data_IF_151085977976
#
_entry.id   IF_151085977976
#
_cell.length_a   1.000
_cell.length_b   1.000
_cell.length_c   1.000
_cell.angle_alpha   90.00
_cell.angle_beta   90.00
_cell.angle_gamma   90.00
#
_symmetry.space_group_name_H-M   'P 1'
#
loop_
_entity.id
_entity.type
_entity.pdbx_description
1 polymer ?
#
# COMPACT_ATOMS: atom_id res chain seq x y z
N UNK A 1 -31.05 -19.82 -34.12
CA UNK A 1 -32.43 -21.05 -34.09
C UNK A 1 -32.56 -21.84 -32.85
N UNK A 2 -33.79 -21.51 -32.21
CA UNK A 2 -34.17 -21.88 -30.84
C UNK A 2 -33.70 -23.42 -30.98
N UNK A 3 -34.18 -24.34 -30.03
CA UNK A 3 -35.14 -25.04 -29.27
C UNK A 3 -34.72 -25.71 -27.61
N UNK A 4 -35.02 -25.06 -26.56
CA UNK A 4 -36.56 -25.22 -25.29
C UNK A 4 -36.28 -26.24 -24.52
N UNK A 5 -36.44 -26.15 -23.75
CA UNK A 5 -36.80 -26.65 -22.00
C UNK A 5 -36.88 -28.25 -21.81
N UNK A 6 -36.98 -28.98 -21.38
CA UNK A 6 -37.67 -29.70 -20.20
C UNK A 6 -37.26 -29.08 -18.28
N UNK A 7 -39.06 -29.41 -18.18
CA UNK A 7 -38.74 -29.26 -16.69
C UNK A 7 -39.67 -30.79 -16.06
N UNK A 8 -39.34 -30.95 -15.11
CA UNK A 8 -39.79 -31.80 -14.46
C UNK A 8 -40.37 -31.20 -12.67
N UNK A 9 -41.52 -31.67 -12.14
CA UNK A 9 -42.10 -31.39 -11.20
C UNK A 9 -42.94 -32.70 -10.27
N UNK A 10 -42.71 -32.55 -9.01
CA UNK A 10 -43.83 -33.69 -7.97
C UNK A 10 -43.69 -35.14 -8.37
N UNK A 11 -43.80 -35.96 -7.25
CA UNK A 11 -44.68 -35.04 -6.15
C UNK A 11 -44.48 -36.86 -4.75
N UNK A 12 -45.18 -36.14 -4.01
CA UNK A 12 -46.07 -37.66 -2.90
C UNK A 12 -45.21 -38.33 -1.32
N UNK A 13 -45.02 -37.57 -0.85
CA UNK A 13 -45.68 -38.22 0.36
C UNK A 13 -46.56 -37.12 1.70
N UNK A 14 -48.01 -38.04 1.31
CA UNK A 14 -49.08 -37.11 2.56
C UNK A 14 -49.04 -38.73 3.42
N UNK A 15 -49.43 -38.30 4.49
CA UNK A 15 -50.29 -39.06 5.39
C UNK A 15 -50.80 -38.51 6.61
N UNK A 16 -51.90 -38.60 6.69
CA UNK A 16 -52.47 -38.03 8.00
C UNK A 16 -53.23 -39.25 8.58
N UNK A 17 -54.43 -39.45 9.39
CA UNK A 17 -54.55 -38.68 10.63
C UNK A 17 -55.00 -39.01 12.33
N UNK A 18 -55.21 -38.45 13.12
CA UNK A 18 -56.06 -38.68 14.15
C UNK A 18 -56.09 -38.10 15.07
N UNK A 19 -57.08 -36.96 16.05
CA UNK A 19 -58.69 -36.56 15.86
C UNK A 19 -58.53 -36.39 17.55
N UNK A 20 -58.88 -35.38 18.07
CA UNK A 20 -59.71 -35.10 19.49
C UNK A 20 -59.07 -35.44 20.75
N UNK A 21 -59.41 -34.48 21.93
CA UNK A 21 -60.68 -33.56 22.10
C UNK A 21 -60.27 -32.54 23.07
N UNK A 22 -60.13 -31.45 23.21
CA UNK A 22 -61.40 -30.51 25.09
C UNK A 22 -60.03 -30.76 26.09
N UNK A 23 -60.01 -29.61 26.50
CA UNK A 23 -59.94 -29.01 27.80
C UNK A 23 -59.13 -27.48 27.90
N UNK A 24 -60.12 -26.28 28.27
CA UNK A 24 -59.27 -25.43 29.24
C UNK A 24 -60.03 -25.54 30.42
N UNK A 25 -59.81 -25.20 31.32
CA UNK A 25 -59.30 -23.92 32.11
C UNK A 25 -57.88 -23.91 33.02
N UNK A 26 -57.71 -22.50 33.41
CA UNK A 26 -57.41 -21.52 34.41
C UNK A 26 -56.46 -22.04 34.99
N UNK A 27 -55.07 -21.23 34.71
CA UNK A 27 -54.16 -20.90 35.85
C UNK A 27 -53.55 -19.33 35.44
N UNK A 28 -54.09 -18.71 36.80
CA UNK A 28 -53.81 -17.46 37.39
C UNK A 28 -51.68 -17.87 37.48
N UNK A 29 -50.92 -17.08 37.08
CA UNK A 29 -49.76 -16.94 37.56
C UNK A 29 -49.13 -15.53 37.70
N UNK A 30 -48.65 -15.20 38.83
CA UNK A 30 -48.12 -13.81 39.71
C UNK A 30 -46.62 -13.52 38.38
N UNK A 31 -46.52 -12.38 38.32
CA UNK A 31 -45.05 -12.13 37.57
C UNK A 31 -44.14 -12.05 38.56
N UNK A 32 -43.13 -13.35 38.01
CA UNK A 32 -42.08 -13.50 38.37
C UNK A 32 -40.95 -12.21 38.65
N UNK A 33 -40.08 -11.78 39.93
CA UNK A 33 -39.15 -10.63 40.00
C UNK A 33 -37.93 -11.07 38.45
N UNK A 34 -38.16 -9.93 37.90
CA UNK A 34 -37.51 -9.56 36.72
C UNK A 34 -35.84 -9.23 37.61
N UNK A 35 -35.03 -10.08 37.26
CA UNK A 35 -33.63 -10.46 37.80
C UNK A 35 -32.58 -9.52 36.52
N UNK A 36 -32.81 -8.30 36.42
CA UNK A 36 -32.23 -7.80 35.24
C UNK A 36 -30.52 -7.95 35.64
N UNK A 37 -29.91 -9.03 35.29
CA UNK A 37 -28.37 -9.26 35.34
C UNK A 37 -27.66 -8.82 34.04
N UNK A 38 -27.58 -7.57 34.48
CA UNK A 38 -26.70 -6.54 33.75
C UNK A 38 -25.30 -7.02 33.73
N UNK A 39 -25.07 -7.44 32.19
CA UNK A 39 -23.79 -7.73 31.64
C UNK A 39 -23.29 -6.78 31.35
N UNK A 40 -22.52 -6.32 32.16
CA UNK A 40 -21.80 -5.25 31.77
C UNK A 40 -20.40 -5.56 31.02
N UNK A 41 -20.44 -6.10 29.69
CA UNK A 41 -19.24 -6.95 28.80
C UNK A 41 -18.47 -5.28 29.09
N UNK A 42 -17.35 -4.85 29.75
CA UNK A 42 -16.35 -4.36 29.77
C UNK A 42 -15.62 -4.74 29.06
N UNK A 43 -15.51 -4.46 27.38
CA UNK A 43 -14.68 -5.29 26.23
C UNK A 43 -13.68 -3.89 26.27
N UNK A 44 -12.83 -4.21 27.29
CA UNK A 44 -11.40 -3.60 26.52
C UNK A 44 -11.14 -4.08 25.26
N UNK A 45 -11.41 -2.69 24.53
CA UNK A 45 -10.62 -2.76 23.62
C UNK A 45 -8.79 -2.35 23.34
N UNK A 46 -8.53 -3.70 23.15
CA UNK A 46 -7.02 -3.73 23.03
C UNK A 46 -6.52 -3.10 21.64
N UNK A 47 -6.50 -1.52 21.70
CA UNK A 47 -6.36 -0.68 20.67
C UNK A 47 -4.74 -1.15 19.95
N UNK A 48 -4.80 -1.23 18.96
CA UNK A 48 -3.55 -2.28 18.41
C UNK A 48 -2.55 -0.85 18.72
N UNK A 49 -1.75 -1.19 19.75
CA UNK A 49 -0.22 -0.05 20.13
C UNK A 49 0.51 -0.11 19.10
N UNK A 50 0.37 -0.21 17.93
CA UNK A 50 0.99 -0.16 16.53
C UNK A 50 1.13 1.19 15.22
N UNK A 51 -0.73 1.65 15.80
CA UNK A 51 -0.33 3.36 15.47
C UNK A 51 0.01 4.57 15.71
N UNK A 52 0.42 5.26 14.79
CA UNK A 52 1.67 6.56 15.35
C UNK A 52 0.51 7.15 15.95
N UNK A 53 0.92 7.93 17.05
CA UNK A 53 0.41 8.85 17.49
C UNK A 53 -0.48 9.76 16.55
N UNK A 54 -1.05 11.15 17.38
CA UNK A 54 -1.70 12.30 16.62
C UNK A 54 -0.18 13.01 15.86
N UNK A 55 0.04 13.52 16.92
CA UNK A 55 1.74 13.97 16.25
C UNK A 55 2.34 13.44 15.41
N UNK A 56 2.70 12.19 15.73
CA UNK A 56 3.70 11.77 14.63
C UNK A 56 3.22 11.41 13.29
N UNK A 57 1.47 11.37 13.30
CA UNK A 57 0.77 11.10 12.03
C UNK A 57 0.73 12.51 11.40
N UNK A 58 0.87 13.76 12.01
CA UNK A 58 1.20 15.24 11.31
C UNK A 58 2.54 15.12 10.86
N UNK A 59 3.49 14.73 11.68
CA UNK A 59 5.00 15.27 11.09
C UNK A 59 5.06 13.77 10.24
N UNK A 60 4.47 12.82 9.58
CA UNK A 60 4.61 12.17 8.79
C UNK A 60 3.91 12.83 7.38
N UNK A 61 2.87 13.18 7.93
CA UNK A 61 1.72 13.59 6.89
C UNK A 61 3.16 14.69 6.14
N UNK A 62 3.47 16.00 7.19
CA UNK A 62 4.22 17.08 6.91
C UNK A 62 5.08 16.64 6.31
N UNK A 63 6.21 15.49 6.24
CA UNK A 63 7.09 14.82 5.70
C UNK A 63 6.56 14.52 4.12
N UNK A 64 5.54 13.91 3.69
CA UNK A 64 4.91 13.62 2.89
C UNK A 64 4.56 14.64 1.89
N UNK A 65 3.96 15.67 2.53
CA UNK A 65 3.97 16.90 1.78
C UNK A 65 5.35 17.60 1.18
N UNK A 66 6.48 18.09 1.83
CA UNK A 66 7.41 18.40 1.65
C UNK A 66 8.04 17.51 0.58
N UNK A 67 8.24 15.81 0.69
CA UNK A 67 8.88 15.57 -0.37
C UNK A 67 7.88 15.97 -1.64
N UNK A 68 6.28 15.49 -1.87
CA UNK A 68 5.91 15.80 -3.12
C UNK A 68 5.87 17.13 -3.68
N UNK A 69 6.29 18.20 -2.79
CA UNK A 69 6.22 19.64 -3.54
C UNK A 69 7.70 19.77 -3.43
N UNK A 70 8.86 19.11 -3.32
CA UNK A 70 10.12 18.91 -4.24
C UNK A 70 10.24 18.33 -5.38
N UNK A 71 9.63 16.77 -5.11
CA UNK A 71 9.87 16.23 -6.14
C UNK A 71 8.69 16.99 -7.66
N UNK A 72 7.59 17.54 -7.36
CA UNK A 72 6.68 17.81 -8.32
C UNK A 72 6.75 19.34 -8.37
N UNK A 73 7.01 19.99 -7.58
CA UNK A 73 6.52 21.39 -7.47
C UNK A 73 7.83 22.49 -7.61
N UNK A 74 8.75 21.81 -7.46
CA UNK A 74 10.17 22.51 -7.70
C UNK A 74 11.19 22.10 -8.77
N UNK A 75 11.96 22.99 -9.13
CA UNK A 75 13.19 23.28 -10.12
C UNK A 75 14.39 22.33 -10.35
N UNK A 76 14.31 21.08 -10.84
CA UNK A 76 15.33 20.15 -10.74
C UNK A 76 16.92 20.65 -9.73
N UNK A 77 17.08 21.69 -10.39
CA UNK A 77 18.17 22.44 -9.65
C UNK A 77 18.48 22.65 -8.15
N UNK A 78 17.09 22.52 -7.42
CA UNK A 78 16.81 23.19 -6.17
C UNK A 78 16.83 21.83 -5.44
N UNK A 79 16.49 20.46 -5.81
CA UNK A 79 15.64 19.05 -5.48
C UNK A 79 17.26 18.75 -4.77
N UNK A 80 18.66 18.80 -5.08
CA UNK A 80 19.68 17.93 -4.26
C UNK A 80 19.59 18.95 -2.51
N UNK A 81 19.62 20.19 -2.78
CA UNK A 81 19.44 20.91 -1.17
C UNK A 81 18.35 21.05 -0.91
N UNK A 82 17.36 20.45 -0.83
CA UNK A 82 15.75 20.95 -0.88
C UNK A 82 16.17 19.09 -0.19
N UNK A 83 16.21 18.04 -0.70
CA UNK A 83 16.07 16.72 -0.12
C UNK A 83 17.11 16.28 1.00
N UNK A 84 17.89 16.71 1.02
CA UNK A 84 19.22 16.93 1.65
C UNK A 84 18.63 17.10 3.23
N UNK A 85 17.56 18.52 3.21
CA UNK A 85 16.88 19.09 4.20
C UNK A 85 15.89 18.24 5.03
N UNK A 86 15.27 17.69 3.88
CA UNK A 86 14.01 16.60 3.84
C UNK A 86 14.40 15.49 5.04
N UNK A 87 15.91 14.58 4.54
CA UNK A 87 16.30 13.78 4.65
C UNK A 87 16.62 13.63 5.63
N UNK A 88 17.60 14.95 6.42
CA UNK A 88 17.72 15.26 8.29
C UNK A 88 16.17 15.00 8.86
N UNK A 89 15.44 15.51 8.01
CA UNK A 89 14.39 15.36 8.93
C UNK A 89 13.74 14.10 9.22
N UNK A 90 13.57 13.66 8.20
CA UNK A 90 13.29 11.86 8.49
C UNK A 90 13.55 10.93 8.68
N UNK A 91 15.30 11.49 8.80
CA UNK A 91 16.27 10.76 9.56
C UNK A 91 15.93 11.40 11.30
N UNK A 92 15.84 12.51 12.11
CA UNK A 92 15.48 12.88 13.32
C UNK A 92 14.10 11.94 13.51
N UNK A 93 13.34 11.71 12.49
CA UNK A 93 11.81 10.87 12.73
C UNK A 93 12.14 9.54 13.42
N UNK A 94 13.03 9.05 12.82
CA UNK A 94 13.43 7.74 12.92
C UNK A 94 14.12 7.39 14.28
N UNK A 95 15.50 7.92 14.52
CA UNK A 95 15.50 8.24 15.92
C UNK A 95 14.30 8.60 17.01
N UNK A 96 13.43 9.10 16.97
CA UNK A 96 13.16 9.87 17.91
C UNK A 96 11.55 8.13 17.98
N UNK A 97 11.36 7.83 16.89
CA UNK A 97 10.32 6.57 16.61
C UNK A 97 11.19 5.60 16.01
N UNK A 98 12.01 4.80 16.74
CA UNK A 98 12.80 3.79 16.42
C UNK A 98 11.99 2.56 15.81
N UNK A 99 10.93 1.98 16.46
CA UNK A 99 10.06 1.43 16.46
C UNK A 99 8.83 1.09 15.34
N UNK A 100 9.32 2.43 14.91
CA UNK A 100 7.64 3.39 13.78
C UNK A 100 8.35 2.76 12.76
N UNK A 101 7.60 1.67 11.74
CA UNK A 101 8.09 1.75 10.31
C UNK A 101 7.66 2.30 9.70
N UNK A 102 7.21 3.11 9.27
CA UNK A 102 6.57 4.45 8.47
C UNK A 102 7.76 5.51 8.53
N UNK A 103 8.38 5.79 10.17
CA UNK A 103 9.64 6.62 9.79
C UNK A 103 10.42 6.09 8.91
N UNK A 104 10.81 5.00 9.31
CA UNK A 104 11.91 4.22 8.36
C UNK A 104 11.16 4.38 7.06
N UNK A 105 9.95 3.71 6.34
CA UNK A 105 9.98 4.03 5.01
C UNK A 105 10.23 5.24 4.50
N UNK A 106 9.16 6.56 5.17
CA UNK A 106 9.66 8.03 4.83
C UNK A 106 11.01 7.92 4.97
N UNK A 107 11.70 7.71 5.73
CA UNK A 107 13.61 8.04 5.69
C UNK A 107 14.10 7.73 4.59
N UNK A 108 14.03 6.27 4.34
CA UNK A 108 14.12 5.43 2.95
C UNK A 108 13.47 6.24 1.29
N UNK A 109 12.57 6.56 1.54
CA UNK A 109 11.93 7.30 0.66
C UNK A 109 12.83 8.52 0.27
N UNK A 110 12.51 9.51 0.82
CA UNK A 110 13.63 11.18 0.97
C UNK A 110 15.00 10.83 0.85
N UNK A 111 15.59 9.58 1.32
CA UNK A 111 17.18 9.44 0.99
C UNK A 111 17.18 9.15 -0.45
N UNK A 112 16.40 8.20 -0.64
CA UNK A 112 16.96 7.29 -1.85
C UNK A 112 16.49 8.56 -3.22
N UNK A 113 15.38 9.49 -2.34
CA UNK A 113 14.97 10.76 -3.44
C UNK A 113 16.43 11.47 -4.04
N UNK A 114 16.73 12.25 -2.69
CA UNK A 114 18.32 12.94 -2.76
C UNK A 114 19.26 11.89 -3.86
N UNK A 115 19.54 10.93 -3.14
CA UNK A 115 20.19 10.09 -4.06
C UNK A 115 20.21 10.43 -5.10
N UNK A 116 18.97 9.78 -5.94
CA UNK A 116 18.66 10.24 -6.95
C UNK A 116 18.80 11.53 -7.49
N UNK A 117 18.70 12.73 -6.81
CA UNK A 117 18.82 13.94 -7.39
C UNK A 117 20.28 14.72 -7.43
N UNK A 118 21.05 13.54 -6.60
CA UNK A 118 22.50 14.28 -6.25
C UNK A 118 23.06 13.20 -7.45
N UNK A 119 22.78 12.52 -7.77
CA UNK A 119 23.43 11.68 -8.88
C UNK A 119 24.77 10.93 -8.78
N UNK A 120 25.48 10.53 -10.37
CA UNK A 120 26.74 10.03 -10.01
C UNK A 120 27.07 9.00 -8.60
N UNK A 121 28.69 9.22 -8.57
CA UNK A 121 29.46 8.14 -7.48
C UNK A 121 29.13 8.50 -6.18
N UNK A 122 28.98 9.89 -6.24
CA UNK A 122 29.03 10.44 -4.92
C UNK A 122 27.58 9.90 -3.95
N UNK A 123 26.74 9.62 -4.82
CA UNK A 123 25.10 9.56 -3.75
C UNK A 123 25.01 8.31 -4.00
N UNK A 124 25.75 7.39 -3.68
CA UNK A 124 26.38 5.89 -3.16
C UNK A 124 25.78 5.77 -2.43
N UNK A 125 26.26 6.69 -1.09
CA UNK A 125 26.27 6.32 0.25
C UNK A 125 24.60 6.78 0.86
N UNK A 126 24.22 7.49 0.38
CA UNK A 126 22.35 8.03 -0.14
C UNK A 126 21.57 6.68 -0.19
N UNK A 127 22.24 6.16 -1.01
CA UNK A 127 21.50 4.90 -1.75
C UNK A 127 21.47 3.52 -0.59
N UNK A 128 23.00 3.27 -0.18
CA UNK A 128 23.14 2.46 0.77
C UNK A 128 22.00 2.96 1.66
N UNK A 129 22.20 3.79 2.42
CA UNK A 129 21.27 4.41 3.78
C UNK A 129 19.88 3.73 3.85
N UNK A 130 19.37 4.89 2.43
CA UNK A 130 18.10 4.43 2.01
C UNK A 130 17.35 3.37 1.76
N UNK A 131 18.59 1.88 1.71
CA UNK A 131 18.15 0.49 1.05
C UNK A 131 17.78 0.14 3.01
N UNK A 132 19.36 0.56 4.14
CA UNK A 132 18.93 -0.04 4.87
C UNK A 132 18.11 0.70 5.96
N UNK A 133 17.52 1.98 5.78
CA UNK A 133 16.24 2.27 6.33
C UNK A 133 14.98 1.37 5.92
N UNK A 134 14.71 0.77 4.48
CA UNK A 134 13.74 0.54 3.89
C UNK A 134 13.97 -1.16 4.38
N UNK A 135 15.02 -1.83 4.67
CA UNK A 135 15.39 -3.11 5.20
C UNK A 135 14.90 -3.07 6.61
N UNK A 136 15.27 -2.18 7.16
CA UNK A 136 14.61 -1.61 9.01
C UNK A 136 13.34 -1.81 9.01
N UNK A 137 12.23 -0.74 7.77
CA UNK A 137 11.15 -1.27 8.12
C UNK A 137 10.15 -2.28 7.95
N UNK A 138 10.89 -3.12 6.69
CA UNK A 138 10.38 -4.39 6.16
C UNK A 138 10.27 -5.37 7.51
N UNK A 139 11.89 -5.22 8.57
CA UNK A 139 11.63 -6.10 9.51
C UNK A 139 11.07 -5.57 11.18
N UNK A 140 9.96 -4.45 10.70
CA UNK A 140 9.35 -3.95 11.73
C UNK A 140 7.86 -4.30 11.36
N UNK A 141 7.78 -3.97 10.07
CA UNK A 141 6.10 -3.99 9.65
C UNK A 141 6.23 -4.09 7.63
N UNK A 142 6.71 -5.24 7.28
CA UNK A 142 6.69 -5.34 5.95
C UNK A 142 5.16 -5.01 5.13
N UNK A 143 4.35 -4.99 5.80
CA UNK A 143 2.50 -4.10 5.42
C UNK A 143 2.10 -2.74 6.06
N UNK A 144 3.42 -1.84 6.68
CA UNK A 144 3.03 -0.63 6.93
C UNK A 144 2.68 0.04 5.54
N UNK A 145 2.12 1.39 5.47
CA UNK A 145 1.77 2.10 4.56
C UNK A 145 1.55 1.11 2.84
N UNK A 146 0.57 0.09 3.38
CA UNK A 146 0.43 -0.69 2.01
C UNK A 146 1.74 -1.43 1.90
N UNK A 147 2.70 -2.08 2.39
CA UNK A 147 3.77 -2.54 1.61
C UNK A 147 4.62 -1.82 0.85
N UNK A 148 4.93 -0.34 1.18
CA UNK A 148 5.55 0.66 0.61
C UNK A 148 6.95 0.52 0.55
N UNK A 149 7.72 -0.34 1.26
CA UNK A 149 9.17 -0.18 1.77
C UNK A 149 9.36 -1.87 0.69
N UNK A 150 8.36 -2.59 0.10
CA UNK A 150 9.23 -3.31 -0.82
C UNK A 150 9.05 -2.74 -1.92
N UNK A 151 8.16 -1.37 -2.68
CA UNK A 151 7.92 -0.70 -3.40
C UNK A 151 9.66 -0.06 -4.06
N UNK A 152 9.69 0.81 -2.78
CA UNK A 152 10.59 1.37 -2.98
C UNK A 152 12.73 0.55 -3.16
N UNK A 153 11.98 -0.68 -1.94
CA UNK A 153 13.66 -1.04 -2.04
C UNK A 153 13.62 -1.58 -3.50
N UNK A 154 12.55 -2.08 -4.41
CA UNK A 154 12.89 -2.48 -5.31
C UNK A 154 13.26 -1.08 -6.86
N UNK A 155 12.91 -0.49 -5.95
CA UNK A 155 13.15 0.85 -7.14
C UNK A 155 14.67 0.98 -7.15
N UNK A 156 15.58 1.15 -5.62
CA UNK A 156 16.45 1.29 -5.22
C UNK A 156 17.54 -0.04 -6.55
N UNK A 157 16.76 -1.00 -6.11
CA UNK A 157 17.89 -2.43 -6.51
C UNK A 157 17.85 -2.43 -8.51
N UNK A 158 16.58 -1.28 -9.02
CA UNK A 158 16.53 -1.07 -10.31
C UNK A 158 17.51 -0.53 -10.73
N UNK A 159 17.89 0.86 -10.14
CA UNK A 159 18.51 2.07 -10.26
C UNK A 159 20.21 2.15 -9.92
N UNK A 160 20.30 1.26 -9.02
CA UNK A 160 22.02 1.15 -8.73
C UNK A 160 22.65 0.51 -9.38
N UNK A 161 23.72 0.98 -9.62
CA UNK A 161 24.87 -0.25 -10.12
C UNK A 161 25.26 -1.61 -9.42
N UNK A 162 25.36 -2.80 -10.02
CA UNK A 162 25.53 -4.17 -9.20
C UNK A 162 27.00 -4.02 -8.87
N UNK A 163 27.07 -5.49 -8.50
CA UNK A 163 28.13 -5.26 -7.45
C UNK A 163 29.43 -5.40 -8.35
N UNK A 164 30.97 -5.53 -8.62
CA UNK A 164 31.18 -5.21 -7.22
C UNK A 164 30.98 -3.20 -6.70
N UNK A 165 30.37 -2.48 -7.79
CA UNK A 165 30.20 -0.86 -6.79
C UNK A 165 29.18 -0.44 -6.11
N UNK A 166 27.99 -1.81 -6.57
CA UNK A 166 26.79 -0.94 -5.41
C UNK A 166 25.77 -2.21 -5.67
N UNK A 167 24.65 -2.20 -4.66
CA UNK A 167 24.00 -3.72 -4.86
C UNK A 167 23.01 -3.84 -5.75
N UNK A 168 22.63 -3.66 -6.99
CA UNK A 168 21.77 -3.29 -7.74
C UNK A 168 21.36 -4.61 -8.88
N UNK A 169 20.48 -5.17 -8.64
CA UNK A 169 20.00 -6.35 -8.79
C UNK A 169 18.65 -6.33 -9.35
N UNK A 170 18.00 -6.33 -10.42
CA UNK A 170 17.10 -6.17 -11.05
C UNK A 170 16.45 -7.60 -10.91
N UNK A 171 17.08 -8.44 -10.74
CA UNK A 171 15.91 -9.49 -10.46
C UNK A 171 15.32 -9.66 -8.89
N UNK A 172 15.94 -8.88 -8.40
CA UNK A 172 15.33 -8.91 -6.60
C UNK A 172 14.52 -7.79 -6.47
N UNK A 173 14.93 -6.79 -7.70
CA UNK A 173 13.62 -5.58 -7.82
C UNK A 173 12.58 -6.09 -8.53
N UNK A 174 12.44 -7.14 -9.16
CA UNK A 174 11.25 -7.56 -9.72
C UNK A 174 10.56 -8.60 -8.46
N UNK A 175 11.38 -9.65 -8.13
CA UNK A 175 10.75 -10.44 -6.74
C UNK A 175 10.03 -9.33 -5.45
N UNK A 176 10.66 -8.21 -5.31
CA UNK A 176 10.40 -7.29 -4.87
C UNK A 176 8.99 -6.44 -5.09
N UNK A 177 9.11 -6.51 -6.23
CA UNK A 177 7.70 -5.50 -6.96
C UNK A 177 6.59 -6.46 -6.96
N UNK A 178 6.70 -7.81 -7.07
CA UNK A 178 5.15 -8.58 -7.08
C UNK A 178 5.11 -8.76 -5.39
N UNK A 179 5.81 -9.23 -4.48
CA UNK A 179 5.75 -8.41 -2.86
C UNK A 179 5.06 -7.41 -2.89
N UNK A 180 5.30 -6.64 -3.63
CA UNK A 180 4.45 -5.21 -3.21
C UNK A 180 3.33 -4.81 -4.04
N UNK A 181 3.31 -5.55 -5.22
CA UNK A 181 1.60 -6.07 -5.82
C UNK A 181 0.95 -6.88 -5.06
N UNK A 182 1.45 -7.79 -4.51
CA UNK A 182 0.12 -8.83 -3.54
C UNK A 182 -0.36 -7.68 -2.46
N UNK A 183 0.57 -7.09 -1.73
CA UNK A 183 0.03 -6.57 -0.96
C UNK A 183 -1.12 -4.91 -1.11
N UNK A 184 -0.54 -4.31 -2.30
CA UNK A 184 -1.26 -3.26 -2.72
C UNK A 184 -1.61 -3.15 -4.55
N UNK A 185 -2.78 -4.28 -4.61
CA UNK A 185 -2.60 -4.91 -6.04
C UNK A 185 -3.01 -3.47 -7.31
N UNK A 186 -3.79 -2.74 -6.64
CA UNK A 186 -4.45 -0.63 -7.11
C UNK A 186 -3.89 -0.23 -6.91
N UNK A 187 -2.43 -0.35 -6.14
CA UNK A 187 -1.94 0.55 -5.69
C UNK A 187 -0.81 1.67 -6.73
N UNK A 188 -1.15 2.89 -7.01
CA UNK A 188 -0.57 3.59 -8.15
C UNK A 188 0.97 3.59 -8.34
N UNK A 189 2.18 3.70 -6.73
CA UNK A 189 3.05 3.52 -6.82
C UNK A 189 4.04 1.75 -7.32
N UNK A 190 3.07 1.29 -6.33
CA UNK A 190 3.63 -0.24 -7.21
C UNK A 190 3.23 -0.64 -8.40
N UNK A 191 2.04 0.00 -8.86
CA UNK A 191 1.88 -0.50 -10.59
C UNK A 191 2.64 0.14 -11.19
N UNK A 192 3.23 1.88 -10.48
CA UNK A 192 4.22 2.71 -11.83
C UNK A 192 5.64 2.01 -12.03
N UNK A 193 5.81 1.24 -10.54
CA UNK A 193 7.48 0.99 -10.71
C UNK A 193 7.51 -0.53 -11.33
N UNK A 194 6.46 -1.28 -10.97
CA UNK A 194 6.67 -2.23 -11.95
C UNK A 194 6.15 -2.13 -12.91
N UNK A 195 5.51 -0.96 -14.16
CA UNK A 195 5.49 -0.77 -15.24
C UNK A 195 7.09 -0.53 -15.57
N UNK A 196 7.62 0.46 -14.48
CA UNK A 196 9.19 1.07 -15.51
C UNK A 196 9.65 0.06 -15.37
N UNK A 197 9.93 -1.46 -14.34
CA UNK A 197 10.45 -2.45 -14.39
C UNK A 197 10.51 -3.34 -15.75
N UNK A 198 8.98 -3.10 -15.75
CA UNK A 198 8.94 -4.26 -17.24
C UNK A 198 9.18 -3.53 -18.22
N UNK A 199 8.88 -2.30 -18.51
CA UNK A 199 10.08 -1.34 -19.60
C UNK A 199 11.50 -1.87 -19.57
N UNK A 200 11.65 -1.68 -18.60
CA UNK A 200 13.43 -1.95 -18.74
C UNK A 200 14.29 -3.08 -19.27
N UNK A 201 12.75 -4.07 -18.49
CA UNK A 201 13.20 -5.56 -19.01
C UNK A 201 12.59 -5.45 -21.06
N UNK A 202 12.28 -4.70 -21.21
CA UNK A 202 11.57 -4.47 -22.71
C UNK A 202 10.34 -5.02 -22.63
N UNK A 203 9.58 -5.54 -21.78
CA UNK A 203 8.31 -6.61 -21.66
C UNK A 203 7.01 -5.67 -21.53
N UNK A 204 7.22 -4.50 -22.56
CA UNK A 204 6.32 -3.21 -23.16
C UNK A 204 4.65 -3.77 -22.71
N UNK A 205 4.51 -4.82 -23.42
CA UNK A 205 3.17 -4.93 -23.43
C UNK A 205 2.57 -4.90 -21.70
N UNK A 206 3.36 -5.58 -21.17
CA UNK A 206 3.31 -5.93 -19.80
C UNK A 206 3.46 -4.58 -18.98
N UNK A 207 4.31 -3.42 -19.05
CA UNK A 207 4.55 -2.07 -18.89
C UNK A 207 3.26 -1.41 -18.99
N UNK A 208 2.73 -1.28 -20.55
CA UNK A 208 1.07 -0.32 -20.56
C UNK A 208 0.18 -0.95 -19.56
N UNK A 209 0.30 -2.38 -19.57
CA UNK A 209 -0.97 -2.69 -18.57
C UNK A 209 -1.06 -2.55 -17.50
N UNK A 210 -0.07 -2.37 -16.75
CA UNK A 210 0.49 -2.25 -15.37
C UNK A 210 0.30 0.13 -15.10
N UNK A 211 0.79 0.33 -16.25
CA UNK A 211 0.09 1.73 -16.13
C UNK A 211 -1.56 2.52 -16.49
N UNK A 212 -1.65 1.66 -17.42
CA UNK A 212 -3.13 1.96 -17.57
C UNK A 212 -4.03 1.30 -16.44
N UNK A 213 -3.68 0.79 -15.33
CA UNK A 213 -4.36 0.17 -14.50
C UNK A 213 -3.71 0.77 -13.27
N UNK A 214 -2.46 1.79 -12.79
CA UNK A 214 -2.09 2.71 -12.10
C UNK A 214 -2.88 4.30 -12.62
N UNK A 215 -2.91 4.22 -13.80
CA UNK A 215 -4.12 5.47 -13.96
C UNK A 215 -5.52 5.56 -13.13
N UNK A 216 -5.83 3.95 -13.09
CA UNK A 216 -7.28 4.24 -12.19
C UNK A 216 -6.98 3.91 -10.84
N UNK A 217 -5.79 4.33 -10.44
CA UNK A 217 -5.63 3.91 -9.17
C UNK A 217 -6.42 4.74 -8.23
N UNK A 218 -6.86 4.35 -6.64
CA UNK A 218 -8.05 5.34 -5.71
C UNK A 218 -7.35 6.50 -5.66
N UNK A 219 -7.51 7.49 -5.36
CA UNK A 219 -7.15 8.67 -4.89
C UNK A 219 -6.49 8.94 -3.09
N UNK A 220 -5.20 8.90 -3.06
CA UNK A 220 -4.77 8.77 -1.67
C UNK A 220 -4.81 10.53 -0.64
N UNK A 221 -6.16 10.45 -0.03
CA UNK A 221 -6.29 11.41 0.90
C UNK A 221 -5.26 11.96 1.32
N UNK A 222 -4.92 13.53 1.47
CA UNK A 222 -3.55 14.30 1.47
C UNK A 222 -2.36 14.33 0.99
N UNK A 223 -2.87 13.29 -0.60
CA UNK A 223 -1.43 13.23 -0.96
C UNK A 223 -1.96 13.59 -2.50
N UNK A 224 -2.95 14.32 -2.50
CA UNK A 224 -3.47 14.97 -4.03
C UNK A 224 -2.06 15.56 -4.85
N UNK A 225 -0.76 16.03 -4.33
CA UNK A 225 0.05 17.03 -5.18
C UNK A 225 1.12 15.87 -5.65
N UNK A 226 1.39 14.79 -4.75
CA UNK A 226 2.15 13.49 -5.11
C UNK A 226 1.18 12.93 -6.52
N UNK A 227 -0.04 12.81 -5.93
CA UNK A 227 -0.73 11.55 -7.27
C UNK A 227 -1.19 12.75 -8.30
N UNK A 228 -0.94 13.78 -8.49
CA UNK A 228 -0.81 14.59 -10.13
C UNK A 228 0.34 14.25 -10.58
N UNK A 229 1.72 14.61 -9.65
CA UNK A 229 2.64 14.33 -9.69
C UNK A 229 2.83 13.21 -11.03
N UNK A 230 2.68 12.03 -9.64
CA UNK A 230 2.84 10.65 -10.51
C UNK A 230 1.55 9.75 -11.57
N UNK A 231 0.78 11.01 -11.67
CA UNK A 231 -0.27 10.87 -12.97
C UNK A 231 0.68 11.24 -14.03
N UNK A 232 1.30 12.15 -13.83
CA UNK A 232 2.21 12.45 -15.41
C UNK A 232 3.16 11.94 -15.91
N UNK A 233 4.11 11.32 -14.68
CA UNK A 233 5.37 10.31 -14.94
C UNK A 233 4.35 9.01 -15.38
N UNK A 234 3.47 8.54 -14.76
CA UNK A 234 2.55 7.21 -15.69
C UNK A 234 2.27 7.65 -17.55
N UNK A 235 1.85 9.01 -17.65
CA UNK A 235 2.24 9.25 -18.88
C UNK A 235 2.56 9.45 -19.72
N UNK A 236 4.30 10.18 -19.14
CA UNK A 236 5.36 10.02 -19.68
C UNK A 236 5.94 9.11 -20.04
N UNK A 237 5.84 7.87 -19.19
CA UNK A 237 6.28 6.34 -19.28
C UNK A 237 5.40 5.39 -20.49
N UNK A 238 4.15 5.98 -20.16
CA UNK A 238 3.15 5.00 -21.07
C UNK A 238 3.20 5.82 -22.68
N UNK A 239 3.77 7.02 -23.23
CA UNK A 239 4.06 7.50 -24.43
C UNK A 239 5.32 6.91 -24.78
N UNK A 240 6.29 6.62 -24.17
CA UNK A 240 7.33 5.74 -24.53
C UNK A 240 7.06 3.97 -24.87
N UNK A 241 6.23 3.68 -23.86
CA UNK A 241 6.20 2.43 -23.97
C UNK A 241 4.95 2.31 -25.50
N UNK A 242 4.15 2.62 -25.25
CA UNK A 242 3.22 2.95 -26.96
C UNK A 242 4.41 2.84 -28.00
N UNK A 243 5.15 4.03 -28.26
CA UNK A 243 6.52 3.62 -28.98
C UNK A 243 6.92 2.65 -29.21
N UNK A 244 7.33 1.85 -28.60
CA UNK A 244 7.65 0.85 -28.47
C UNK A 244 7.13 -0.46 -28.73
N UNK A 245 5.79 -0.58 -29.28
CA UNK A 245 5.06 -1.51 -28.94
C UNK A 245 4.24 -1.17 -30.68
N UNK A 246 4.58 -0.06 -31.40
CA UNK A 246 4.41 0.64 -32.74
C UNK A 246 5.34 0.04 -33.69
#
# INVERSE_FOLDING_TARGET
>A
MQIENIRVDRDLRKHLPLIRHLSTPTAEEKPAPMKTIAFLVMSLISLPLWALDAPDQQRLAGIQKEWAHIQYGLPEAQHVDAFEKLASKASAFTRERPTAAEAWIWSGIVTSSWAGAKGGPGALDEAKQAKADLEKALSLDPNALQGSAYTHLAALYDNVPGWPMAFGDTTKAGQLLEQALKIDPNGMDPLFFWAKHQFDQSNYAQARDALNKALQAPPRPGREEADAGRKKDIQLLLAKVNKKLD
#
